data_IF_424442051959
#
_entry.id   IF_424442051959
#
_cell.length_a   1.000
_cell.length_b   1.000
_cell.length_c   1.000
_cell.angle_alpha   90.00
_cell.angle_beta   90.00
_cell.angle_gamma   90.00
#
_symmetry.space_group_name_H-M   'P 1'
#
loop_
_entity.id
_entity.type
_entity.pdbx_description
1 polymer ?
#
# COMPACT_ATOMS: atom_id res chain seq x y z
N UNK A 1 7.86 -15.08 -1.52
CA UNK A 1 7.00 -13.75 -0.47
C UNK A 1 6.74 -12.33 -1.00
N UNK A 2 8.01 -11.54 -0.79
CA UNK A 2 8.10 -10.35 -1.32
C UNK A 2 7.38 -9.97 -2.28
N UNK A 3 7.83 -10.60 -3.29
CA UNK A 3 7.42 -10.43 -4.76
C UNK A 3 5.62 -10.67 -5.22
N UNK A 4 5.63 -11.58 -4.38
CA UNK A 4 3.44 -12.00 -4.46
C UNK A 4 3.06 -10.86 -3.54
N UNK A 5 3.73 -10.59 -2.26
CA UNK A 5 3.08 -9.25 -2.07
C UNK A 5 2.38 -8.09 -2.58
N UNK A 6 3.74 -7.70 -3.18
CA UNK A 6 3.76 -6.51 -4.39
C UNK A 6 2.81 -6.85 -5.37
N UNK A 7 3.26 -8.08 -5.71
CA UNK A 7 2.16 -8.51 -6.92
C UNK A 7 0.64 -8.79 -6.70
N UNK A 8 0.42 -9.14 -5.83
CA UNK A 8 -1.06 -8.69 -4.87
C UNK A 8 -1.71 -7.34 -5.10
N UNK A 9 -0.51 -6.72 -4.60
CA UNK A 9 -0.92 -4.85 -4.79
C UNK A 9 -1.66 -5.24 -6.29
N UNK A 10 -0.55 -5.02 -7.29
CA UNK A 10 -1.60 -4.81 -8.63
C UNK A 10 -2.35 -5.26 -9.18
N UNK A 11 -2.59 -6.49 -8.27
CA UNK A 11 -4.07 -7.69 -8.55
C UNK A 11 -5.85 -6.81 -7.77
N UNK A 12 -4.83 -6.22 -6.70
CA UNK A 12 -5.91 -5.39 -6.34
C UNK A 12 -6.64 -4.05 -6.64
N UNK A 13 -5.26 -3.18 -7.15
CA UNK A 13 -5.49 -1.92 -7.51
C UNK A 13 -5.88 -2.06 -9.17
N UNK A 14 -5.19 -2.28 -9.71
CA UNK A 14 -5.56 -2.70 -11.61
C UNK A 14 -6.79 -3.62 -12.11
N UNK A 15 -6.79 -4.72 -11.08
CA UNK A 15 -8.03 -5.64 -11.32
C UNK A 15 -9.05 -5.34 -11.09
N UNK A 16 -9.43 -4.60 -9.66
CA UNK A 16 -10.68 -4.11 -9.55
C UNK A 16 -11.20 -2.86 -10.51
N UNK A 17 -10.20 -2.02 -10.83
CA UNK A 17 -10.58 -1.18 -11.94
C UNK A 17 -11.11 -1.89 -13.06
N UNK A 18 -11.02 -3.02 -13.39
CA UNK A 18 -11.33 -3.29 -14.63
C UNK A 18 -13.16 -4.10 -14.25
N UNK A 19 -13.12 -4.25 -12.89
CA UNK A 19 -14.68 -4.53 -12.59
C UNK A 19 -15.61 -3.46 -12.52
N UNK A 20 -14.70 -2.25 -11.95
CA UNK A 20 -15.53 -0.76 -11.51
C UNK A 20 -15.57 0.33 -12.00
N UNK A 21 -15.33 0.36 -13.55
CA UNK A 21 -14.84 1.10 -14.16
C UNK A 21 -15.95 1.90 -15.02
N UNK A 22 -17.64 0.65 -14.63
CA UNK A 22 -18.54 1.20 -15.52
C UNK A 22 -19.34 1.16 -13.94
N UNK A 23 -19.23 1.50 -12.68
CA UNK A 23 -19.69 1.62 -11.65
C UNK A 23 -19.73 3.03 -11.17
N UNK A 24 -21.03 3.36 -9.91
CA UNK A 24 -21.06 4.51 -10.25
C UNK A 24 -20.01 4.89 -8.57
N UNK A 25 -19.27 5.84 -8.76
CA UNK A 25 -17.80 6.16 -7.83
C UNK A 25 -18.20 7.27 -6.56
N UNK A 26 -18.53 7.19 -5.62
CA UNK A 26 -18.75 7.64 -4.75
C UNK A 26 -17.37 8.85 -4.06
N UNK A 27 -17.86 10.39 -4.31
CA UNK A 27 -16.74 11.39 -3.89
C UNK A 27 -17.22 11.35 -2.09
N UNK A 28 -15.72 11.16 -1.92
CA UNK A 28 -15.62 10.96 -0.24
C UNK A 28 -14.81 12.52 0.35
N UNK A 29 -14.14 13.07 -0.35
CA UNK A 29 -13.98 14.95 0.04
C UNK A 29 -14.62 15.49 1.15
N UNK A 30 -14.05 15.62 1.69
CA UNK A 30 -14.66 16.54 3.27
C UNK A 30 -14.14 17.73 2.81
N UNK A 31 -14.81 18.68 3.94
CA UNK A 31 -14.36 20.60 3.85
C UNK A 31 -12.57 20.17 4.32
N UNK A 32 -12.09 19.63 5.12
CA UNK A 32 -10.62 19.46 5.59
C UNK A 32 -10.14 19.24 3.91
N UNK A 33 -10.03 18.45 3.26
CA UNK A 33 -10.06 18.11 1.95
C UNK A 33 -9.53 19.15 1.18
N UNK A 34 -10.55 20.62 1.41
CA UNK A 34 -10.73 21.55 0.64
C UNK A 34 -9.72 22.22 0.83
N UNK A 35 -9.42 22.80 2.43
CA UNK A 35 -8.81 23.45 3.07
C UNK A 35 -6.64 22.74 2.77
N UNK A 36 -6.47 21.57 2.40
CA UNK A 36 -5.83 21.07 2.44
C UNK A 36 -4.72 21.70 0.70
N UNK A 37 -3.93 22.06 0.67
CA UNK A 37 -3.27 23.31 -0.70
C UNK A 37 -2.98 21.73 -1.54
N UNK A 38 -2.77 21.88 -3.08
CA UNK A 38 -2.32 21.54 -4.17
C UNK A 38 -1.03 21.80 -3.61
N UNK A 39 0.28 20.95 -3.88
CA UNK A 39 1.82 21.34 -3.48
C UNK A 39 2.52 20.11 -4.25
N UNK A 40 2.67 20.58 -5.62
CA UNK A 40 3.24 19.92 -6.77
C UNK A 40 4.55 18.90 -6.37
N UNK A 41 5.26 19.14 -5.92
CA UNK A 41 6.82 19.22 -5.48
C UNK A 41 6.76 17.84 -4.83
N UNK A 42 5.49 17.48 -3.95
CA UNK A 42 5.63 16.56 -2.72
C UNK A 42 5.48 15.39 -4.13
N UNK A 43 5.31 15.27 -5.40
CA UNK A 43 5.15 14.20 -6.38
C UNK A 43 6.18 13.29 -5.93
N UNK A 44 7.40 13.94 -5.40
CA UNK A 44 8.70 13.35 -5.40
C UNK A 44 9.11 12.46 -3.93
N UNK A 45 8.15 12.44 -2.99
CA UNK A 45 7.88 11.85 -2.27
C UNK A 45 6.65 10.81 -2.23
N UNK A 46 5.67 11.40 -2.99
CA UNK A 46 4.72 10.29 -3.60
C UNK A 46 5.57 8.77 -4.63
N UNK A 47 6.08 9.55 -5.11
CA UNK A 47 6.65 8.22 -6.27
C UNK A 47 8.06 7.71 -5.34
N UNK A 48 8.47 8.32 -4.79
CA UNK A 48 9.75 7.73 -3.37
C UNK A 48 8.98 6.66 -2.61
N UNK A 49 7.73 6.66 -2.40
CA UNK A 49 7.09 5.44 -2.00
C UNK A 49 7.56 4.00 -1.81
N UNK A 50 7.59 3.86 -3.58
CA UNK A 50 8.07 2.80 -4.11
C UNK A 50 9.14 2.05 -3.67
N UNK A 51 10.34 2.84 -3.28
CA UNK A 51 12.00 2.52 -3.33
C UNK A 51 11.63 1.92 -1.29
N UNK A 52 10.73 2.97 -0.71
CA UNK A 52 10.51 2.85 0.60
C UNK A 52 9.78 0.88 0.63
N UNK A 53 8.90 0.70 0.23
CA UNK A 53 8.38 -0.22 0.57
C UNK A 53 9.00 -1.20 0.02
N UNK A 54 9.68 -1.17 -1.43
CA UNK A 54 10.84 -2.23 -1.85
C UNK A 54 11.58 -2.57 -0.66
N UNK A 55 12.30 -1.32 -0.01
CA UNK A 55 13.97 -1.37 1.00
C UNK A 55 13.00 -2.19 2.02
N UNK A 56 12.12 -1.78 2.75
CA UNK A 56 11.65 -2.32 4.00
C UNK A 56 10.66 -3.54 4.32
N UNK A 57 9.80 -3.78 3.04
CA UNK A 57 9.46 -5.36 2.45
C UNK A 57 10.78 -6.33 2.99
N UNK A 58 11.96 -5.70 2.22
CA UNK A 58 12.80 -6.31 2.18
C UNK A 58 13.80 -6.57 3.45
N UNK A 59 14.39 -5.53 4.12
CA UNK A 59 14.68 -5.82 5.62
C UNK A 59 13.61 -6.57 6.29
N UNK A 60 12.49 -6.33 6.54
CA UNK A 60 11.60 -7.12 7.00
C UNK A 60 11.44 -8.30 6.92
N UNK A 61 11.74 -8.61 5.75
CA UNK A 61 11.55 -10.32 5.44
C UNK A 61 13.06 -11.63 5.65
N UNK A 62 13.71 -10.53 5.97
CA UNK A 62 15.30 -11.33 6.09
C UNK A 62 15.91 -11.06 7.23
N UNK A 63 14.82 -11.26 8.55
CA UNK A 63 14.99 -11.51 9.84
C UNK A 63 14.73 -12.45 10.46
N UNK A 64 13.38 -12.11 11.45
CA UNK A 64 12.74 -12.99 12.39
C UNK A 64 11.66 -13.55 11.42
N UNK A 65 11.26 -14.85 11.38
CA UNK A 65 10.83 -15.47 10.06
C UNK A 65 9.31 -15.82 10.72
N UNK A 66 8.94 -15.31 12.27
CA UNK A 66 7.58 -15.36 13.04
C UNK A 66 7.09 -13.93 12.50
N UNK A 67 7.93 -12.67 12.51
CA UNK A 67 7.53 -11.37 12.45
C UNK A 67 7.46 -11.08 11.03
N UNK A 68 8.10 -11.96 9.87
CA UNK A 68 7.87 -11.47 8.73
C UNK A 68 6.53 -12.47 7.99
N UNK A 69 6.21 -13.44 8.83
CA UNK A 69 5.44 -14.08 8.66
C UNK A 69 3.65 -13.42 8.81
N UNK A 70 4.17 -12.87 10.31
CA UNK A 70 2.64 -11.89 10.86
C UNK A 70 2.93 -10.79 9.86
N UNK A 71 3.56 -9.52 9.51
CA UNK A 71 3.27 -8.88 8.80
C UNK A 71 2.83 -9.39 7.17
N UNK A 72 3.40 -10.18 6.50
CA UNK A 72 3.12 -10.87 5.31
C UNK A 72 1.78 -11.22 5.57
N UNK A 73 1.54 -11.74 6.14
CA UNK A 73 -0.18 -12.48 6.22
C UNK A 73 -1.24 -10.99 6.64
N UNK A 74 -0.46 -10.40 7.31
CA UNK A 74 -1.73 -9.37 7.76
C UNK A 74 -1.61 -8.05 6.11
N UNK A 75 -0.53 -7.95 5.65
CA UNK A 75 -0.70 -7.16 4.60
C UNK A 75 -1.88 -8.32 3.76
N UNK A 76 -1.22 -9.17 3.17
CA UNK A 76 -2.42 -9.84 2.63
C UNK A 76 -4.00 -9.99 3.15
N UNK A 77 -4.30 -10.12 4.25
CA UNK A 77 -5.66 -9.43 4.61
C UNK A 77 -6.24 -8.33 4.56
N UNK A 78 -5.69 -7.33 4.45
CA UNK A 78 -5.79 -6.27 4.25
C UNK A 78 -5.78 -5.66 3.15
N UNK A 79 -5.21 -6.27 2.17
CA UNK A 79 -5.38 -6.52 1.01
C UNK A 79 -6.56 -6.62 0.16
N UNK A 80 -7.28 -8.02 0.90
CA UNK A 80 -8.29 -8.55 0.61
C UNK A 80 -9.41 -7.91 1.06
N UNK A 81 -9.48 -6.93 2.45
CA UNK A 81 -10.12 -6.32 2.37
C UNK A 81 -10.51 -5.15 1.89
N UNK A 82 -9.27 -4.47 1.19
CA UNK A 82 -9.13 -3.27 0.24
C UNK A 82 -9.87 -3.50 -1.37
N UNK A 83 -9.42 -4.85 -1.84
CA UNK A 83 -10.61 -5.42 -2.77
C UNK A 83 -11.87 -5.51 -2.46
N UNK A 84 -12.42 -6.13 -1.51
CA UNK A 84 -13.88 -6.09 -1.31
C UNK A 84 -14.54 -4.38 -1.59
N UNK A 85 -13.65 -3.85 -0.79
CA UNK A 85 -13.95 -1.95 -0.53
C UNK A 85 -14.18 -1.72 -1.93
N UNK A 86 -13.04 -1.61 -2.78
CA UNK A 86 -13.13 -1.46 -4.32
C UNK A 86 -14.23 -1.68 -5.12
N UNK A 87 -14.23 -2.95 -4.83
CA UNK A 87 -15.43 -3.52 -5.46
C UNK A 87 -17.16 -2.76 -4.77
N UNK A 88 -17.41 -3.03 -3.28
CA UNK A 88 -18.82 -2.71 -3.22
C UNK A 88 -18.13 -1.19 -2.83
N UNK A 89 -17.63 -0.72 -2.67
CA UNK A 89 -17.93 1.22 -2.28
C UNK A 89 -16.92 1.76 -2.99
N UNK A 90 -16.96 1.72 -4.71
CA UNK A 90 -15.84 2.24 -5.54
C UNK A 90 -16.03 3.94 -5.01
N UNK A 91 -14.95 4.75 -5.19
CA UNK A 91 -14.81 6.01 -4.45
C UNK A 91 -13.76 6.65 -5.81
N UNK A 92 -14.06 8.09 -5.71
CA UNK A 92 -13.52 8.99 -6.60
C UNK A 92 -13.22 10.16 -5.78
N UNK A 93 -12.29 11.48 -6.62
CA UNK A 93 -11.95 12.83 -5.86
C UNK A 93 -12.46 13.56 -6.94
N UNK A 94 -12.59 14.49 -6.73
CA UNK A 94 -12.29 15.79 -8.10
C UNK A 94 -10.86 16.77 -8.20
N UNK A 95 -10.23 16.11 -8.93
CA UNK A 95 -9.21 16.98 -8.72
C UNK A 95 -8.53 18.27 -9.21
N UNK A 96 -8.06 19.06 -9.05
CA UNK A 96 -7.70 20.34 -9.38
C UNK A 96 -7.69 20.29 -10.90
N UNK A 97 -7.66 21.06 -11.86
CA UNK A 97 -6.48 21.39 -12.97
C UNK A 97 -5.11 22.31 -12.52
N UNK A 98 -4.08 21.49 -13.33
CA UNK A 98 -2.89 21.51 -13.02
C UNK A 98 -2.24 22.41 -14.24
N UNK A 99 -1.55 23.89 -14.06
CA UNK A 99 -1.05 24.51 -15.48
C UNK A 99 0.32 23.66 -15.08
N UNK A 100 0.25 23.74 -16.91
CA UNK A 100 1.38 23.33 -17.21
C UNK A 100 2.82 24.17 -17.56
N UNK A 101 3.21 24.35 -16.38
CA UNK A 101 4.36 25.73 -15.93
C UNK A 101 5.83 25.57 -15.40
N UNK A 102 6.09 24.38 -14.89
CA UNK A 102 6.83 23.50 -14.64
C UNK A 102 7.34 22.10 -14.40
N UNK A 103 8.43 21.13 -14.32
CA UNK A 103 9.14 20.34 -14.60
C UNK A 103 7.89 19.57 -13.47
N UNK A 104 7.54 20.04 -11.99
CA UNK A 104 6.54 19.52 -10.94
C UNK A 104 5.34 18.75 -11.58
N UNK A 105 4.57 20.63 -12.07
CA UNK A 105 3.41 20.59 -12.56
C UNK A 105 3.35 19.49 -14.13
N UNK A 106 4.06 19.36 -14.74
CA UNK A 106 4.41 18.09 -15.69
C UNK A 106 4.13 16.59 -15.38
N UNK A 107 5.05 16.45 -14.30
CA UNK A 107 5.27 15.21 -13.49
C UNK A 107 3.82 14.84 -12.76
N UNK A 108 2.94 16.11 -12.30
CA UNK A 108 1.93 15.65 -11.75
C UNK A 108 0.60 15.61 -12.54
N UNK A 109 1.10 16.25 -13.90
CA UNK A 109 -0.09 16.16 -14.88
C UNK A 109 0.31 14.42 -16.07
N UNK A 110 0.95 13.96 -15.65
CA UNK A 110 1.50 12.66 -16.26
C UNK A 110 1.23 11.75 -15.26
N UNK A 111 1.48 12.27 -13.87
CA UNK A 111 0.55 11.19 -12.47
C UNK A 111 -1.15 10.97 -12.94
N UNK A 112 -1.70 12.14 -13.12
CA UNK A 112 -2.93 12.18 -13.46
C UNK A 112 -3.25 11.74 -14.73
N UNK A 113 -2.48 11.22 -15.30
CA UNK A 113 -2.76 10.56 -17.06
C UNK A 113 -2.63 9.32 -16.71
N UNK A 114 -1.82 8.68 -15.90
CA UNK A 114 -1.82 6.96 -15.69
C UNK A 114 -2.44 6.32 -14.68
N UNK A 115 -2.75 7.21 -13.45
CA UNK A 115 -3.19 6.85 -12.16
C UNK A 115 -4.85 7.79 -12.03
N UNK A 116 -5.69 7.07 -12.87
CA UNK A 116 -7.10 7.68 -12.34
C UNK A 116 -7.31 7.75 -11.11
N UNK A 117 -8.56 8.49 -11.03
CA UNK A 117 -9.12 8.80 -9.65
C UNK A 117 -10.19 8.04 -8.76
N UNK A 118 -9.84 6.49 -8.91
CA UNK A 118 -10.56 5.79 -8.84
C UNK A 118 -10.08 4.08 -7.26
N UNK A 119 -10.74 3.78 -6.74
CA UNK A 119 -10.62 3.06 -5.70
C UNK A 119 -9.74 3.36 -4.40
N UNK A 120 -10.38 4.42 -4.07
CA UNK A 120 -9.09 5.47 -3.26
C UNK A 120 -9.55 4.85 -1.89
N UNK A 121 -10.58 4.31 -1.45
CA UNK A 121 -10.70 3.90 0.32
C UNK A 121 -10.89 2.40 0.34
N UNK A 122 -10.07 1.97 1.03
CA UNK A 122 -8.87 2.52 1.80
C UNK A 122 -7.79 3.00 1.02
N UNK A 123 -6.98 4.18 1.65
CA UNK A 123 -5.12 4.20 0.80
C UNK A 123 -4.78 3.12 0.58
N UNK A 124 -4.22 2.60 -0.58
CA UNK A 124 -3.20 1.75 -0.79
C UNK A 124 -1.57 2.18 0.20
N UNK A 125 -1.59 3.72 -1.13
CA UNK A 125 -0.28 4.15 -0.42
C UNK A 125 -0.32 4.33 0.95
N UNK A 126 -1.11 4.58 1.64
CA UNK A 126 -0.67 4.69 3.17
C UNK A 126 -0.90 3.57 4.04
N UNK A 127 -1.33 2.65 3.58
CA UNK A 127 -1.72 1.17 3.80
C UNK A 127 -0.71 0.33 3.88
N UNK A 128 -0.07 0.60 2.53
CA UNK A 128 1.51 -0.01 2.36
C UNK A 128 2.89 0.72 2.42
N UNK A 129 2.68 1.76 2.85
CA UNK A 129 3.47 2.84 3.56
C UNK A 129 3.91 2.63 5.16
N UNK A 130 2.41 2.19 5.91
CA UNK A 130 2.68 1.69 7.14
C UNK A 130 2.99 0.42 7.48
N UNK A 131 2.78 -0.68 6.52
CA UNK A 131 3.14 -1.78 6.32
C UNK A 131 4.73 -2.24 6.79
N UNK A 132 5.51 -1.58 6.13
CA UNK A 132 6.57 -0.93 6.11
C UNK A 132 7.11 -0.57 7.27
N UNK A 133 6.27 0.79 8.25
CA UNK A 133 7.07 0.77 9.57
C UNK A 133 6.41 -0.99 10.90
N UNK A 134 5.61 -1.44 10.16
CA UNK A 134 5.07 -2.60 10.95
C UNK A 134 5.80 -3.59 10.66
N UNK A 135 6.80 -3.97 9.68
CA UNK A 135 8.18 -4.79 9.17
C UNK A 135 9.08 -4.72 9.85
N UNK A 136 9.29 -2.85 10.07
CA UNK A 136 10.50 -2.92 10.79
C UNK A 136 10.78 -2.88 12.66
N UNK A 137 9.44 -2.32 12.88
CA UNK A 137 9.46 -2.06 14.02
C UNK A 137 9.78 -2.87 15.58
N UNK A 138 9.14 -3.96 15.06
CA UNK A 138 9.52 -5.31 15.89
C UNK A 138 11.07 -6.22 15.82
N UNK A 139 11.83 -5.85 14.64
CA UNK A 139 12.83 -6.28 14.06
C UNK A 139 14.40 -5.80 15.29
N UNK A 140 14.97 -6.86 16.05
CA UNK A 140 15.67 -6.43 17.17
C UNK A 140 17.10 -5.84 16.30
N UNK A 141 17.48 -6.27 14.80
CA UNK A 141 18.65 -6.11 14.28
C UNK A 141 18.69 -4.53 13.68
N UNK A 142 17.18 -3.83 13.58
CA UNK A 142 17.08 -3.05 12.95
C UNK A 142 17.42 -1.81 14.28
N UNK A 143 18.02 -0.86 13.60
CA UNK A 143 18.37 0.12 14.90
C UNK A 143 17.34 1.20 15.24
N UNK A 144 17.25 1.56 16.43
CA UNK A 144 15.81 2.30 16.30
C UNK A 144 15.57 3.81 16.17
N UNK A 145 16.71 4.52 15.61
CA UNK A 145 17.02 5.65 14.39
C UNK A 145 16.25 5.37 13.25
N UNK A 146 16.96 4.30 12.54
CA UNK A 146 15.71 4.15 11.04
C UNK A 146 14.50 3.23 11.54
N UNK A 147 13.58 3.05 12.92
CA UNK A 147 12.59 2.80 12.86
C UNK A 147 11.96 3.71 13.25
N UNK A 148 12.26 5.07 13.66
CA UNK A 148 11.57 6.02 13.58
C UNK A 148 12.10 6.84 12.63
N UNK A 149 13.05 6.90 11.69
CA UNK A 149 13.00 7.28 10.36
C UNK A 149 11.77 6.84 9.35
N UNK A 150 11.91 5.32 9.42
CA UNK A 150 10.43 4.70 8.28
C UNK A 150 9.33 5.49 9.22
N UNK A 151 8.60 5.63 10.31
CA UNK A 151 7.82 6.25 10.80
C UNK A 151 7.50 7.66 9.89
N UNK A 152 8.67 8.87 9.80
CA UNK A 152 8.72 9.56 9.39
C UNK A 152 8.54 10.05 8.35
N UNK A 153 8.93 8.86 7.28
CA UNK A 153 8.71 9.04 6.02
C UNK A 153 7.34 8.24 5.72
N UNK A 154 6.90 7.35 6.17
CA UNK A 154 5.52 6.98 6.08
C UNK A 154 4.28 7.68 6.14
N UNK A 155 4.49 8.45 7.04
CA UNK A 155 4.15 9.82 7.31
C UNK A 155 4.24 11.18 6.38
N UNK A 156 5.34 11.31 5.55
CA UNK A 156 5.91 12.36 4.86
C UNK A 156 4.71 11.60 3.29
N UNK A 157 5.15 10.15 3.31
CA UNK A 157 3.81 9.56 1.95
C UNK A 157 2.87 9.82 2.37
N UNK A 158 2.20 9.57 3.68
CA UNK A 158 0.99 9.82 3.72
C UNK A 158 -0.06 11.60 3.34
N UNK A 159 1.17 12.02 4.02
CA UNK A 159 0.67 13.73 3.77
C UNK A 159 1.00 14.09 2.14
N UNK A 160 1.88 13.52 1.12
CA UNK A 160 2.11 13.61 0.31
C UNK A 160 1.46 12.94 -0.82
N UNK A 161 0.25 11.66 -0.47
CA UNK A 161 -0.73 11.80 -0.97
C UNK A 161 -2.20 13.16 -1.24
N UNK A 162 -2.45 13.31 0.11
CA UNK A 162 -3.10 14.55 -0.01
C UNK A 162 -2.63 15.63 -0.75
N UNK A 163 -1.40 16.19 -0.52
CA UNK A 163 -0.90 17.08 -1.27
C UNK A 163 -0.99 17.19 -2.97
N UNK A 164 -0.76 15.80 -2.90
CA UNK A 164 -0.77 15.60 -4.46
C UNK A 164 -2.23 15.69 -5.20
N UNK A 165 -3.14 15.85 -4.02
CA UNK A 165 -4.73 15.17 -4.77
C UNK A 165 -4.95 13.94 -5.48
N UNK A 166 -4.03 12.71 -4.79
CA UNK A 166 -4.20 11.42 -4.91
C UNK A 166 -5.25 11.04 -4.06
N UNK A 167 -5.62 11.38 -2.85
CA UNK A 167 -6.40 10.94 -1.80
C UNK A 167 -7.19 11.81 -0.92
N UNK A 168 -7.94 11.29 -0.31
CA UNK A 168 -8.25 12.09 1.04
C UNK A 168 -8.41 11.63 2.46
N UNK A 169 -8.53 13.05 3.57
CA UNK A 169 -7.63 12.36 4.76
C UNK A 169 -8.84 11.53 5.17
N UNK A 170 -9.71 10.87 4.97
CA UNK A 170 -10.61 9.41 5.52
C UNK A 170 -9.81 8.05 4.70
N UNK A 171 -9.52 8.29 3.46
CA UNK A 171 -8.87 7.45 3.21
C UNK A 171 -7.11 7.18 3.50
N UNK A 172 -6.40 7.85 3.59
CA UNK A 172 -5.24 8.17 4.58
C UNK A 172 -5.72 7.61 6.36
N UNK A 173 -6.63 8.25 6.97
CA UNK A 173 -6.66 7.36 8.04
C UNK A 173 -7.38 6.08 8.15
N UNK A 174 -7.59 5.56 7.18
CA UNK A 174 -8.36 4.35 6.69
C UNK A 174 -7.24 3.42 6.22
N UNK A 175 -6.35 3.36 5.85
CA UNK A 175 -5.19 2.84 5.09
C UNK A 175 -4.48 2.45 6.20
N UNK A 176 -4.08 3.50 7.21
CA UNK A 176 -3.08 3.35 8.32
C UNK A 176 -3.58 2.62 9.22
N UNK A 177 -5.20 2.60 9.91
CA UNK A 177 -6.24 1.93 11.03
C UNK A 177 -6.26 0.60 10.15
N UNK A 178 -6.09 0.20 8.41
CA UNK A 178 -6.47 -1.01 8.24
C UNK A 178 -5.26 -1.97 8.77
N UNK A 179 -4.13 -1.33 8.60
CA UNK A 179 -2.76 -1.98 8.36
C UNK A 179 -2.54 -2.16 9.98
N UNK A 180 -3.05 -1.51 10.84
CA UNK A 180 -2.61 -1.98 12.41
C UNK A 180 -3.85 -3.22 13.13
N UNK A 181 -4.83 -2.85 12.00
CA UNK A 181 -6.62 -3.63 12.76
C UNK A 181 -6.19 -5.23 11.97
N UNK A 182 -5.24 -5.62 10.83
CA UNK A 182 -4.83 -6.98 10.04
C UNK A 182 -3.87 -7.19 10.78
N UNK A 183 -2.80 -6.00 11.05
CA UNK A 183 -1.41 -7.04 11.90
C UNK A 183 -1.73 -7.36 13.52
N UNK A 184 -2.71 -6.56 13.97
CA UNK A 184 -2.97 -7.34 15.44
C UNK A 184 -4.08 -8.40 15.39
N UNK A 185 -5.03 -8.81 14.07
CA UNK A 185 -6.17 -10.07 13.93
C UNK A 185 -4.89 -10.85 13.69
N UNK A 186 -4.33 -10.49 12.74
CA UNK A 186 -3.15 -12.12 12.14
C UNK A 186 -2.70 -12.51 13.89
N UNK A 187 -2.01 -11.50 14.76
CA UNK A 187 -0.94 -12.25 15.83
C UNK A 187 -2.42 -12.39 16.94
N UNK A 188 -3.26 -12.49 16.67
CA UNK A 188 -4.49 -13.01 17.61
C UNK A 188 -5.33 -13.89 17.25
N UNK A 189 -5.74 -13.88 16.22
CA UNK A 189 -6.65 -14.58 15.34
C UNK A 189 -6.11 -16.35 15.60
N UNK A 190 -4.59 -16.99 15.37
CA UNK A 190 -4.38 -18.33 15.20
C UNK A 190 -4.01 -18.76 13.12
N UNK A 191 -4.44 -17.34 12.54
CA UNK A 191 -4.28 -17.54 10.90
C UNK A 191 -2.79 -17.92 10.56
N UNK A 192 -2.08 -17.42 11.36
CA UNK A 192 -0.97 -17.54 11.15
C UNK A 192 -0.09 -18.66 10.56
N UNK A 193 -0.42 -20.14 11.63
CA UNK A 193 -0.37 -21.67 11.60
C UNK A 193 -0.53 -21.69 10.15
N UNK A 194 -2.03 -21.44 9.32
CA UNK A 194 -2.37 -21.70 8.44
C UNK A 194 -1.45 -21.41 7.39
N UNK A 195 -1.28 -20.04 7.54
CA UNK A 195 -0.90 -19.34 6.09
C UNK A 195 1.03 -19.90 5.75
N UNK A 196 1.46 -19.98 7.00
CA UNK A 196 2.68 -20.52 6.95
C UNK A 196 2.69 -21.80 6.17
N UNK A 197 1.64 -22.45 6.53
CA UNK A 197 1.75 -24.02 5.52
C UNK A 197 1.40 -23.84 4.29
N UNK A 198 0.58 -22.61 4.16
CA UNK A 198 0.30 -22.68 2.66
C UNK A 198 1.23 -21.63 1.79
N UNK A 199 2.06 -20.98 2.61
CA UNK A 199 3.40 -20.85 1.68
C UNK A 199 4.53 -21.60 1.31
N UNK A 200 4.68 -22.41 2.25
CA UNK A 200 5.55 -23.72 2.21
C UNK A 200 5.33 -24.43 0.93
N UNK A 201 3.69 -24.95 1.34
CA UNK A 201 3.08 -25.69 0.12
C UNK A 201 3.48 -24.96 -1.35
N UNK A 202 3.19 -23.41 -1.45
CA UNK A 202 3.40 -22.86 -2.54
C UNK A 202 4.95 -22.70 -3.08
N UNK A 203 6.18 -22.70 -2.29
CA UNK A 203 7.48 -22.55 -2.08
C UNK A 203 7.85 -23.91 -2.83
N UNK A 204 7.41 -25.12 -1.76
CA UNK A 204 7.71 -26.38 -2.80
C UNK A 204 6.96 -26.71 -3.98
N UNK A 205 6.28 -26.23 -4.36
CA UNK A 205 5.29 -26.04 -5.68
C UNK A 205 6.49 -25.81 -7.15
N UNK A 206 6.41 -24.18 -6.68
CA UNK A 206 7.47 -23.92 -7.37
C UNK A 206 8.78 -24.53 -7.61
N UNK A 207 9.49 -24.95 -6.74
CA UNK A 207 10.99 -25.99 -6.71
C UNK A 207 10.84 -26.60 -7.30
N UNK A 208 9.40 -27.61 -7.57
CA UNK A 208 9.32 -28.78 -7.85
C UNK A 208 9.34 -28.49 -9.46
N UNK A 209 8.31 -27.42 -9.80
CA UNK A 209 8.46 -27.06 -11.32
C UNK A 209 9.60 -26.42 -11.93
N UNK A 210 10.65 -25.92 -10.89
CA UNK A 210 12.01 -25.04 -11.80
C UNK A 210 13.28 -26.45 -11.44
N UNK A 211 12.77 -27.16 -10.49
CA UNK A 211 13.40 -28.29 -11.28
C UNK A 211 13.07 -29.79 -12.05
N UNK A 212 12.12 -29.93 -12.51
CA UNK A 212 11.55 -30.41 -13.74
C UNK A 212 11.64 -30.18 -15.17
N UNK A 213 12.19 -28.93 -15.13
CA UNK A 213 12.45 -28.25 -16.36
C UNK A 213 14.06 -28.38 -16.66
N UNK A 214 15.04 -28.76 -15.84
CA UNK A 214 16.55 -29.11 -15.94
C UNK A 214 16.82 -30.99 -16.56
N UNK A 215 15.68 -31.54 -16.78
CA UNK A 215 15.92 -32.49 -17.10
C UNK A 215 15.70 -32.63 -18.44
#
# INVERSE_FOLDING_TARGET
>A
MVLLALGFNCITYYGTRLITGGFHHHNMSTKLDLIIPLVPWTIIIYLGCYLFWIANYWMGSIQDEDETAAFLCADLCAKIVCFILFITVPTTIVRPEIPDTDIMNKAMLFLYSIDTPDNLFPSIHCLTSWFCVIAVRKQKTIPDWYKVLSVIIALAICVSTLTTKQHVVVDTFAGIALAELAYLFVKKSGILGPYKKLVSAIESFIISICKGHKQ
#
